data_IF_107673957871
#
_entry.id   IF_107673957871
#
_cell.length_a   1.000
_cell.length_b   1.000
_cell.length_c   1.000
_cell.angle_alpha   90.00
_cell.angle_beta   90.00
_cell.angle_gamma   90.00
#
_symmetry.space_group_name_H-M   'P 1'
#
loop_
_entity.id
_entity.type
_entity.pdbx_description
1 polymer ?
#
# COMPACT_ATOMS: atom_id res chain seq x y z
N UNK A 1 4.77 -15.25 -13.34
CA UNK A 1 4.02 -14.71 -13.12
C UNK A 1 3.49 -15.53 -11.97
N UNK A 2 4.04 -14.55 -10.56
CA UNK A 2 2.97 -15.14 -9.15
C UNK A 2 1.58 -14.83 -9.38
N UNK A 3 0.49 -15.78 -8.88
CA UNK A 3 -0.91 -15.47 -9.17
C UNK A 3 -1.12 -14.59 -8.63
N UNK A 4 -1.95 -13.36 -8.64
CA UNK A 4 -1.92 -11.97 -7.92
C UNK A 4 -3.38 -12.12 -7.59
N UNK A 5 -3.35 -12.41 -5.92
CA UNK A 5 -4.56 -13.11 -5.33
C UNK A 5 -5.83 -12.45 -5.49
N UNK A 6 -6.65 -12.04 -5.91
CA UNK A 6 -8.05 -11.33 -6.06
C UNK A 6 -8.67 -11.51 -5.28
N UNK A 7 -9.30 -10.72 -4.46
CA UNK A 7 -10.12 -10.75 -2.94
C UNK A 7 -11.34 -10.06 -3.36
N UNK A 8 -12.34 -10.57 -3.41
CA UNK A 8 -13.77 -9.67 -3.37
C UNK A 8 -13.92 -9.13 -2.28
N UNK A 9 -14.11 -8.03 -1.80
CA UNK A 9 -14.30 -7.54 -0.94
C UNK A 9 -15.42 -6.73 -1.26
N UNK A 10 -16.25 -7.36 0.11
CA UNK A 10 -17.41 -6.51 -0.27
C UNK A 10 -18.03 -5.81 1.67
N UNK A 11 -17.83 -4.42 1.20
CA UNK A 11 -18.77 -3.66 2.42
C UNK A 11 -20.17 -3.67 2.78
N UNK A 12 -20.06 -3.76 3.76
CA UNK A 12 -21.64 -3.72 4.59
C UNK A 12 -22.63 -3.02 4.21
N UNK A 13 -24.03 -3.81 4.01
CA UNK A 13 -25.38 -2.54 3.93
C UNK A 13 -24.97 -1.36 4.82
N UNK A 14 -25.58 -0.22 4.44
CA UNK A 14 -24.88 1.31 4.61
C UNK A 14 -23.42 1.45 4.83
N UNK A 15 -22.83 0.63 4.56
CA UNK A 15 -21.36 1.83 4.62
C UNK A 15 -20.65 1.78 3.45
N UNK A 16 -19.70 2.46 2.99
CA UNK A 16 -18.64 2.41 1.72
C UNK A 16 -17.22 2.37 2.39
N UNK A 17 -16.49 1.49 1.88
CA UNK A 17 -14.97 1.59 1.61
C UNK A 17 -14.29 3.12 0.86
N UNK A 18 -13.81 3.77 1.75
CA UNK A 18 -13.35 5.12 1.42
C UNK A 18 -11.55 5.65 1.06
N UNK A 19 -11.21 4.20 1.57
CA UNK A 19 -9.82 4.11 1.34
C UNK A 19 -9.05 3.10 1.59
N UNK A 20 -8.07 2.79 1.32
CA UNK A 20 -7.40 1.53 2.15
C UNK A 20 -5.70 2.19 2.68
N UNK A 21 -5.10 1.39 3.64
CA UNK A 21 -3.53 1.25 3.78
C UNK A 21 -2.89 -0.23 3.94
N UNK A 22 -1.80 -0.60 3.82
CA UNK A 22 -1.30 -1.48 4.34
C UNK A 22 0.44 -0.93 4.55
N UNK A 23 0.39 -1.55 6.05
CA UNK A 23 1.80 -1.16 6.91
C UNK A 23 2.36 -2.44 6.65
N UNK A 24 3.90 -2.32 6.35
CA UNK A 24 4.79 -3.57 6.33
C UNK A 24 6.01 -3.16 7.10
N UNK A 25 6.41 -3.66 8.26
CA UNK A 25 7.76 -3.82 8.03
C UNK A 25 9.09 -4.64 7.48
N UNK A 26 9.74 -3.99 6.55
CA UNK A 26 10.73 -4.71 5.90
C UNK A 26 11.89 -4.47 5.99
N UNK A 27 12.52 -6.04 6.72
CA UNK A 27 14.08 -5.96 6.90
C UNK A 27 14.69 -6.23 5.73
N UNK A 28 15.98 -5.93 5.37
CA UNK A 28 16.74 -6.19 4.27
C UNK A 28 18.47 -6.28 5.01
N UNK A 29 19.35 -7.28 4.13
CA UNK A 29 20.66 -7.06 4.73
C UNK A 29 21.51 -7.12 2.96
N UNK A 30 22.28 -6.31 2.91
CA UNK A 30 23.31 -5.75 1.58
C UNK A 30 24.52 -5.75 2.42
N UNK A 31 25.32 -6.60 1.57
CA UNK A 31 26.77 -6.67 2.04
C UNK A 31 27.25 -6.92 0.48
N UNK A 32 28.48 -5.94 0.02
CA UNK A 32 28.86 -6.25 -1.19
C UNK A 32 30.15 -6.83 -1.21
N UNK A 33 30.55 -8.26 -1.60
CA UNK A 33 31.87 -8.78 -1.04
C UNK A 33 33.26 -8.00 -1.34
N UNK A 34 34.08 -8.08 -0.37
CA UNK A 34 35.75 -7.30 -0.67
C UNK A 34 36.17 -7.74 -1.91
N UNK A 35 37.48 -7.18 -1.81
CA UNK A 35 38.72 -7.78 -3.13
C UNK A 35 38.84 -6.32 -3.59
N UNK A 36 39.83 -6.61 -4.80
CA UNK A 36 40.87 -5.83 -5.27
C UNK A 36 39.30 -5.37 -6.50
N UNK A 37 38.63 -6.15 -7.22
CA UNK A 37 37.47 -6.14 -7.90
C UNK A 37 36.09 -6.43 -7.05
N UNK A 38 35.41 -5.66 -6.41
CA UNK A 38 34.71 -5.84 -5.44
C UNK A 38 33.66 -6.41 -5.47
N UNK A 39 32.76 -6.78 -5.48
CA UNK A 39 31.29 -7.76 -5.66
C UNK A 39 30.33 -6.97 -5.84
N UNK A 40 29.37 -6.89 -6.13
CA UNK A 40 27.92 -6.57 -6.00
C UNK A 40 26.69 -6.64 -5.00
N UNK A 41 26.09 -6.28 -3.99
CA UNK A 41 24.72 -6.82 -3.88
C UNK A 41 23.54 -5.59 -4.03
N UNK A 42 22.79 -5.75 -4.35
CA UNK A 42 21.30 -4.97 -4.38
C UNK A 42 19.54 -5.84 -4.19
N UNK A 43 19.13 -5.48 -3.60
CA UNK A 43 17.87 -5.46 -3.31
C UNK A 43 16.40 -4.51 -3.60
N UNK A 44 15.48 -4.79 -4.19
CA UNK A 44 14.31 -4.02 -4.12
C UNK A 44 12.96 -4.81 -3.84
N UNK A 45 12.34 -4.26 -3.24
CA UNK A 45 10.64 -4.49 -3.62
C UNK A 45 9.54 -3.78 -3.70
N UNK A 46 8.94 -4.15 -4.96
CA UNK A 46 7.87 -3.42 -5.61
C UNK A 46 6.38 -3.61 -4.48
N UNK A 47 5.44 -3.35 -3.43
CA UNK A 47 4.28 -3.29 -3.74
C UNK A 47 3.40 -2.36 -4.53
N UNK A 48 2.30 -3.33 -5.21
CA UNK A 48 1.46 -2.59 -6.24
C UNK A 48 -0.09 -3.13 -5.46
N UNK A 49 -0.87 -1.89 -5.99
CA UNK A 49 -2.53 -2.37 -5.88
C UNK A 49 -2.86 -2.35 -7.07
N UNK A 50 -4.19 -3.01 -7.56
CA UNK A 50 -5.32 -2.15 -8.11
C UNK A 50 -6.44 -2.57 -7.73
N UNK A 51 -7.63 -1.37 -7.62
CA UNK A 51 -9.11 -1.88 -7.55
C UNK A 51 -9.63 -1.80 -8.38
N UNK A 52 -10.14 -2.76 -8.73
CA UNK A 52 -11.71 -3.31 -9.91
C UNK A 52 -13.08 -2.78 -9.54
N UNK A 53 -13.46 -1.35 -9.66
CA UNK A 53 -14.65 -1.06 -9.55
C UNK A 53 -14.38 0.47 -10.46
N UNK A 54 -15.53 0.79 -11.07
CA UNK A 54 -15.62 1.84 -11.40
C UNK A 54 -14.82 3.39 -11.07
N UNK A 55 -14.73 3.17 -9.90
CA UNK A 55 -14.13 4.43 -8.86
C UNK A 55 -13.26 4.01 -8.01
N UNK A 56 -12.55 2.74 -8.59
CA UNK A 56 -11.05 2.01 -8.36
C UNK A 56 -10.18 2.85 -8.37
N UNK A 57 -9.02 2.39 -7.65
CA UNK A 57 -7.88 3.05 -7.97
C UNK A 57 -6.71 1.92 -8.44
N UNK A 58 -5.27 2.42 -8.84
CA UNK A 58 -4.48 1.62 -8.81
C UNK A 58 -3.17 2.28 -8.67
N UNK A 59 -2.13 1.72 -8.12
CA UNK A 59 -0.56 2.37 -7.88
C UNK A 59 0.30 1.55 -7.33
N UNK A 60 1.24 1.93 -6.54
CA UNK A 60 2.80 1.10 -5.90
C UNK A 60 3.42 2.00 -5.33
N UNK A 61 4.48 1.27 -4.81
CA UNK A 61 5.48 1.65 -4.40
C UNK A 61 6.55 1.00 -4.30
N UNK A 62 7.99 1.48 -4.50
CA UNK A 62 9.00 0.94 -4.96
C UNK A 62 10.20 1.07 -3.57
N UNK A 63 10.63 0.65 -3.23
CA UNK A 63 11.93 0.41 -2.28
C UNK A 63 13.21 -0.23 -2.72
N UNK A 64 14.34 -0.03 -2.33
CA UNK A 64 15.29 -0.99 -2.62
C UNK A 64 16.57 -0.27 -1.98
N UNK A 65 17.53 -0.91 -1.86
CA UNK A 65 18.56 -1.06 -1.11
C UNK A 65 18.28 -1.01 0.72
N UNK A 66 17.90 -1.75 0.91
CA UNK A 66 17.16 -2.29 2.05
C UNK A 66 18.79 -2.95 3.27
N UNK A 67 19.49 -1.92 3.86
CA UNK A 67 20.10 -2.63 4.71
C UNK A 67 19.64 -2.66 6.14
N UNK A 68 18.60 -1.78 6.84
CA UNK A 68 18.14 -1.86 8.04
C UNK A 68 16.62 -2.24 8.36
N UNK A 69 16.01 -2.44 9.39
CA UNK A 69 14.59 -1.99 9.07
C UNK A 69 13.70 -0.73 8.48
N UNK A 70 12.30 -1.12 7.52
CA UNK A 70 12.27 0.09 7.47
C UNK A 70 10.73 0.08 7.11
N UNK A 71 9.89 0.97 7.36
CA UNK A 71 8.41 1.09 7.58
C UNK A 71 7.92 1.24 5.83
N UNK A 72 7.04 0.31 5.60
CA UNK A 72 6.81 0.33 4.47
C UNK A 72 5.23 0.82 4.14
N UNK A 73 4.61 1.44 3.58
CA UNK A 73 3.18 1.79 3.38
C UNK A 73 2.90 2.02 2.30
N UNK A 74 1.80 1.28 1.68
CA UNK A 74 1.11 1.56 0.54
C UNK A 74 -0.99 1.62 1.11
N UNK A 75 -1.01 2.94 -0.02
CA UNK A 75 -2.30 3.06 0.28
C UNK A 75 -3.24 4.28 -0.56
N UNK A 76 -4.50 4.43 -0.09
CA UNK A 76 -5.22 5.40 -1.44
C UNK A 76 -6.21 5.73 -0.89
N UNK A 77 -6.58 7.08 -0.93
CA UNK A 77 -8.16 7.34 -0.55
C UNK A 77 -8.89 6.75 -1.96
N UNK A 78 -9.73 6.43 -1.55
CA UNK A 78 -10.86 5.68 -2.68
C UNK A 78 -12.17 6.82 -2.61
N UNK A 79 -13.11 7.27 -3.56
CA UNK A 79 -13.94 7.67 -3.72
C UNK A 79 -15.16 6.98 -3.27
N UNK A 80 -15.12 6.21 -3.26
CA UNK A 80 -16.73 5.57 -2.52
C UNK A 80 -16.48 3.68 -3.54
N UNK A 81 -16.62 2.50 -2.62
CA UNK A 81 -16.92 1.41 -3.07
C UNK A 81 -18.18 1.08 -2.41
N UNK A 82 -18.74 1.19 -2.83
CA UNK A 82 -20.37 0.36 -1.90
C UNK A 82 -20.66 -0.79 -2.70
N UNK A 83 -20.08 -1.38 -3.85
CA UNK A 83 -20.06 -2.65 -4.01
C UNK A 83 -19.36 -3.50 -3.86
N UNK A 84 -19.59 -4.95 -4.07
CA UNK A 84 -18.48 -5.48 -3.70
C UNK A 84 -17.37 -5.51 -5.44
N UNK A 85 -15.95 -5.13 -4.82
CA UNK A 85 -15.28 -4.69 -5.86
C UNK A 85 -13.67 -5.85 -5.54
N UNK A 86 -13.20 -6.08 -7.03
CA UNK A 86 -12.28 -7.15 -6.83
C UNK A 86 -10.81 -6.36 -5.96
N UNK A 87 -10.24 -6.87 -5.64
CA UNK A 87 -8.82 -6.01 -4.97
C UNK A 87 -7.72 -6.71 -5.43
N UNK A 88 -6.72 -6.01 -6.01
CA UNK A 88 -5.37 -6.78 -6.49
C UNK A 88 -4.61 -6.15 -5.38
N UNK A 89 -3.59 -6.97 -4.55
CA UNK A 89 -2.35 -6.38 -4.04
C UNK A 89 -1.84 -7.58 -4.55
N UNK A 90 0.04 -7.11 -4.92
CA UNK A 90 1.23 -8.00 -5.58
C UNK A 90 2.69 -7.11 -5.09
N UNK A 91 3.25 -8.10 -4.68
CA UNK A 91 4.78 -7.89 -4.47
C UNK A 91 5.45 -8.37 -5.50
N UNK A 92 6.36 -7.70 -5.30
CA UNK A 92 8.00 -8.18 -6.20
C UNK A 92 9.01 -7.94 -5.65
N UNK A 93 9.80 -9.19 -5.55
CA UNK A 93 11.19 -8.71 -4.57
C UNK A 93 12.25 -9.45 -5.78
N UNK A 94 13.42 -8.28 -6.10
CA UNK A 94 14.20 -8.56 -6.56
C UNK A 94 15.77 -8.64 -5.82
N UNK A 95 16.24 -9.70 -6.02
CA UNK A 95 17.91 -10.30 -4.98
C UNK A 95 18.69 -10.08 -6.35
N UNK A 96 19.98 -9.27 -6.19
CA UNK A 96 20.82 -9.90 -6.71
C UNK A 96 22.27 -9.79 -6.29
N UNK A 97 23.28 -10.74 -6.01
CA UNK A 97 24.46 -10.69 -5.08
C UNK A 97 25.20 -11.72 -6.37
N UNK A 98 26.37 -10.88 -6.60
CA UNK A 98 27.99 -11.06 -7.01
C UNK A 98 28.95 -10.87 -6.30
N UNK A 99 29.70 -12.39 -6.28
CA UNK A 99 31.22 -12.44 -5.47
C UNK A 99 31.90 -10.78 -5.76
N UNK A 100 32.74 -10.43 -5.15
CA UNK A 100 33.94 -9.58 -5.09
C UNK A 100 35.20 -10.59 -5.97
N UNK A 101 36.15 -10.63 -6.19
CA UNK A 101 37.53 -10.98 -7.27
C UNK A 101 38.13 -10.82 -6.22
N UNK A 102 38.52 -11.70 -5.52
CA UNK A 102 40.12 -11.50 -4.24
C UNK A 102 41.56 -12.34 -5.21
N UNK A 103 42.53 -11.70 -6.09
CA UNK A 103 43.89 -12.62 -6.88
C UNK A 103 44.42 -12.72 -5.40
N UNK A 104 45.36 -13.84 -5.43
CA UNK A 104 46.35 -14.20 -4.50
C UNK A 104 47.38 -13.40 -4.70
N UNK A 105 47.97 -12.63 -4.02
CA UNK A 105 49.33 -12.01 -4.19
C UNK A 105 50.67 -12.32 -4.40
N UNK A 106 50.81 -13.90 -4.07
CA UNK A 106 51.33 -14.74 -4.36
C UNK A 106 51.71 -15.71 -5.66
N UNK A 107 50.23 -15.51 -6.72
CA UNK A 107 50.31 -15.46 -7.68
C UNK A 107 49.53 -16.85 -8.17
N UNK A 108 49.11 -17.40 -7.03
CA UNK A 108 48.09 -18.66 -6.84
C UNK A 108 47.02 -18.34 -7.26
N UNK A 109 45.96 -19.89 -7.43
CA UNK A 109 44.57 -18.97 -7.56
C UNK A 109 43.71 -18.06 -6.89
N UNK A 110 43.12 -17.44 -8.10
CA UNK A 110 42.30 -16.24 -7.05
C UNK A 110 41.19 -17.05 -6.59
N UNK A 111 40.42 -16.17 -5.52
CA UNK A 111 39.53 -16.93 -4.74
C UNK A 111 38.27 -15.51 -4.80
N UNK A 112 37.18 -15.83 -4.40
CA UNK A 112 35.77 -15.27 -4.93
C UNK A 112 35.57 -14.35 -3.26
N UNK A 113 34.87 -13.32 -3.42
CA UNK A 113 34.55 -12.94 -1.91
C UNK A 113 33.07 -12.89 -1.44
N UNK A 114 32.04 -13.11 -0.59
CA UNK A 114 30.94 -13.58 -0.97
C UNK A 114 30.22 -12.08 -0.84
N UNK A 115 28.73 -11.67 -1.18
CA UNK A 115 28.02 -10.93 -1.43
C UNK A 115 26.89 -11.87 -0.86
N UNK A 116 26.09 -10.84 -0.27
CA UNK A 116 24.92 -11.28 0.46
C UNK A 116 23.67 -10.19 -0.32
N UNK A 117 22.38 -10.84 -0.88
CA UNK A 117 21.47 -9.74 -0.67
C UNK A 117 20.11 -10.63 -0.08
N UNK A 118 19.89 -9.46 0.72
CA UNK A 118 18.02 -10.45 1.51
C UNK A 118 17.32 -9.31 1.89
N UNK A 119 15.92 -9.79 1.29
CA UNK A 119 14.43 -9.13 1.84
C UNK A 119 13.53 -9.63 2.83
N UNK A 120 13.07 -8.92 3.95
CA UNK A 120 11.95 -10.29 4.59
C UNK A 120 10.52 -8.44 4.55
N UNK A 121 10.14 -9.25 4.53
CA UNK A 121 8.77 -8.24 4.97
C UNK A 121 7.99 -9.01 5.91
N UNK A 122 7.33 -8.31 7.16
CA UNK A 122 6.74 -8.79 8.05
C UNK A 122 5.76 -8.02 8.70
N UNK A 123 4.84 -8.51 9.47
CA UNK A 123 4.14 -7.78 10.23
C UNK A 123 3.01 -6.53 9.45
N UNK A 124 2.63 -7.37 8.49
CA UNK A 124 1.56 -6.92 7.72
C UNK A 124 0.42 -7.00 7.72
N UNK A 125 -0.23 -5.52 7.85
CA UNK A 125 -1.74 -4.68 8.23
C UNK A 125 -2.00 -4.32 6.75
N UNK A 126 -3.21 -4.80 6.72
CA UNK A 126 -4.10 -4.10 5.65
C UNK A 126 -5.10 -3.64 6.34
N UNK A 127 -5.63 -2.30 6.07
CA UNK A 127 -7.01 -1.58 6.79
C UNK A 127 -7.68 -0.68 5.82
N UNK A 128 -8.76 -1.06 5.72
CA UNK A 128 -9.58 0.06 5.08
C UNK A 128 -10.05 0.99 6.57
N UNK A 129 -10.46 2.07 5.54
CA UNK A 129 -11.24 3.20 5.57
C UNK A 129 -12.91 3.06 5.56
N UNK A 130 -13.75 2.87 6.12
CA UNK A 130 -15.17 3.07 5.74
C UNK A 130 -15.99 3.77 5.95
N UNK A 131 -17.45 4.59 5.90
CA UNK A 131 -17.38 5.62 6.32
C UNK A 131 -19.63 5.33 5.96
N UNK A 132 -20.45 5.17 7.15
CA UNK A 132 -21.75 5.10 6.69
C UNK A 132 -22.06 5.74 5.62
N UNK A 133 -23.38 5.33 4.58
CA UNK A 133 -24.12 5.66 3.57
C UNK A 133 -25.45 6.55 4.45
N UNK A 134 -25.52 7.88 4.36
CA UNK A 134 -26.82 8.11 4.79
C UNK A 134 -28.41 7.50 4.43
N UNK A 135 -28.90 7.13 4.99
CA UNK A 135 -30.11 6.26 4.49
C UNK A 135 -31.16 7.49 4.14
N UNK A 136 -31.97 7.11 3.04
CA UNK A 136 -32.92 7.99 2.21
C UNK A 136 -33.87 8.87 3.78
N UNK A 137 -34.31 8.41 4.82
CA UNK A 137 -34.84 8.65 6.23
C UNK A 137 -33.95 9.89 6.38
N UNK A 138 -32.40 9.67 6.44
CA UNK A 138 -31.93 10.84 7.20
C UNK A 138 -32.19 12.11 6.30
N UNK A 139 -31.71 11.81 4.97
CA UNK A 139 -32.31 13.58 4.39
C UNK A 139 -33.46 14.16 4.19
N UNK A 140 -34.58 13.11 4.65
CA UNK A 140 -35.99 13.63 4.99
C UNK A 140 -35.89 14.41 5.67
N UNK A 141 -35.59 13.52 7.21
CA UNK A 141 -35.15 14.56 8.26
C UNK A 141 -34.73 15.76 8.26
N UNK A 142 -33.16 15.41 7.64
CA UNK A 142 -32.78 16.68 7.24
C UNK A 142 -33.13 18.17 6.27
N UNK A 143 -34.27 17.51 5.44
CA UNK A 143 -34.69 18.25 4.67
C UNK A 143 -36.16 18.97 5.44
N UNK A 144 -36.94 18.45 5.39
CA UNK A 144 -37.77 18.46 6.73
C UNK A 144 -37.30 19.43 7.99
N UNK A 145 -36.62 19.53 8.42
CA UNK A 145 -35.66 20.67 9.32
C UNK A 145 -35.51 21.85 9.15
N UNK A 146 -34.48 21.74 7.71
CA UNK A 146 -34.38 23.04 7.17
C UNK A 146 -35.89 23.87 6.43
N UNK A 147 -36.83 22.59 6.30
CA UNK A 147 -38.01 23.53 6.05
C UNK A 147 -38.71 24.15 7.11
N UNK A 148 -38.65 24.05 8.03
CA UNK A 148 -39.15 23.76 9.58
C UNK A 148 -38.20 25.49 9.73
N UNK A 149 -36.99 25.20 9.72
CA UNK A 149 -36.47 26.30 9.98
C UNK A 149 -36.52 27.34 9.17
N UNK A 150 -36.87 27.56 7.52
CA UNK A 150 -37.15 28.40 6.84
C UNK A 150 -38.75 29.04 7.11
N UNK A 151 -39.53 28.36 7.04
CA UNK A 151 -40.73 28.80 7.60
C UNK A 151 -41.02 29.67 8.70
N UNK A 152 -40.40 28.95 9.97
CA UNK A 152 -40.06 29.71 11.21
C UNK A 152 -39.53 31.60 11.23
N UNK A 153 -38.78 31.36 9.90
CA UNK A 153 -37.92 32.23 9.98
C UNK A 153 -38.31 33.69 8.58
N UNK A 154 -39.35 33.07 7.87
CA UNK A 154 -40.48 33.61 7.31
C UNK A 154 -41.48 34.30 8.00
N UNK A 155 -41.80 33.59 8.92
CA UNK A 155 -42.92 33.80 10.35
C UNK A 155 -42.47 35.54 10.77
N UNK A 156 -41.63 35.11 11.63
CA UNK A 156 -40.80 36.47 12.52
C UNK A 156 -40.64 37.41 11.57
N UNK A 157 -40.26 37.29 10.07
CA UNK A 157 -40.03 38.89 9.04
C UNK A 157 -40.86 39.51 9.03
N UNK A 158 -42.14 38.35 9.17
CA UNK A 158 -43.70 38.68 8.89
C UNK A 158 -44.27 39.56 9.65
N UNK A 159 -43.57 39.60 10.80
CA UNK A 159 -44.13 40.01 12.61
C UNK A 159 -43.64 41.39 12.95
N UNK A 160 -42.53 41.72 12.62
CA UNK A 160 -41.44 43.15 12.24
C UNK A 160 -41.96 43.83 11.49
#
# INVERSE_FOLDING_TARGET
MSPALLYDITPRAGYRITGFSLAATVQGTLVAGGGDAPGFAFNYITLSYQVQHPHGAEGGVLSSNFQQEHQMTLGAPLQWLDTPSGFHLSSYVNLVANGGFVPDPAGGEPSWSQSIAGVTMRDVTLTFTVSPVPEPQTWLMLLSGLAAVSAAALRSRKRC
#
